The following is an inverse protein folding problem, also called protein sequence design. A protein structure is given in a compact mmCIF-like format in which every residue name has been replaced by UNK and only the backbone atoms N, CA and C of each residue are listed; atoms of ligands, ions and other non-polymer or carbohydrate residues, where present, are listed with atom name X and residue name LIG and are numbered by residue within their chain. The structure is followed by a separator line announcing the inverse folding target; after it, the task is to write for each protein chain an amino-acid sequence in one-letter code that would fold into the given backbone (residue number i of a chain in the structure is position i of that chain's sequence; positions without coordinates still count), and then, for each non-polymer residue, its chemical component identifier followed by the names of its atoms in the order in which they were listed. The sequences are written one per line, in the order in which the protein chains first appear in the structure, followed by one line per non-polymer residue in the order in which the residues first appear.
data_IF_993373238254
#
_entry.id   IF_993373238254
#
_cell.length_a   1.000
_cell.length_b   1.000
_cell.length_c   1.000
_cell.angle_alpha   90.00
_cell.angle_beta   90.00
_cell.angle_gamma   90.00
#
_symmetry.space_group_name_H-M   'P 1'
#
loop_
_entity.id
_entity.type
_entity.pdbx_description
1 polymer ?
#
# COMPACT_ATOMS: atom_id res chain seq x y z
N UNK A 1 -14.14 7.56 5.71
CA UNK A 1 -13.58 7.13 4.17
C UNK A 1 -13.24 8.35 3.45
N UNK A 2 -12.03 8.09 2.34
CA UNK A 2 -12.06 9.25 1.64
C UNK A 2 -12.56 9.78 0.60
N UNK A 3 -13.02 11.11 0.86
CA UNK A 3 -13.64 11.81 -0.20
C UNK A 3 -12.72 11.59 -1.84
N UNK A 4 -13.16 10.98 -2.84
CA UNK A 4 -12.69 10.72 -4.26
C UNK A 4 -13.43 11.79 -4.86
N UNK A 5 -12.60 12.39 -6.00
CA UNK A 5 -11.39 11.79 -5.81
C UNK A 5 -10.41 12.75 -5.14
N UNK A 6 -9.03 11.78 -4.24
CA UNK A 6 -8.15 11.46 -3.57
C UNK A 6 -6.56 13.06 -4.45
N UNK A 7 -7.07 14.36 -3.43
CA UNK A 7 -6.00 15.45 -3.84
C UNK A 7 -4.33 14.70 -4.10
N UNK A 8 -3.62 15.73 -4.62
CA UNK A 8 -2.15 15.65 -4.26
C UNK A 8 -1.69 15.71 -3.02
N UNK A 9 -1.05 15.11 -2.33
CA UNK A 9 -0.61 14.88 -1.09
C UNK A 9 -1.15 13.81 -0.17
N UNK A 10 -2.28 13.21 -0.96
CA UNK A 10 -2.65 11.97 -0.49
C UNK A 10 -1.85 11.04 -0.51
N UNK A 11 -1.90 9.32 0.54
CA UNK A 11 -1.02 8.37 0.51
C UNK A 11 -2.14 7.15 -0.25
N UNK A 12 -0.86 6.66 -0.71
CA UNK A 12 -1.67 5.44 -1.01
C UNK A 12 -0.91 4.39 -0.59
N UNK A 13 -1.38 3.14 -0.18
CA UNK A 13 -0.94 1.79 0.66
C UNK A 13 -0.43 0.57 -1.29
N UNK A 14 0.77 -0.11 -0.96
CA UNK A 14 0.04 -1.23 -2.11
C UNK A 14 1.05 -1.98 -0.98
N UNK A 15 0.48 -3.33 -1.34
CA UNK A 15 0.71 -4.74 -0.69
C UNK A 15 1.90 -5.29 -1.66
N UNK A 16 2.84 -5.52 -1.77
CA UNK A 16 3.83 -6.12 -2.51
C UNK A 16 4.60 -5.14 -3.20
N UNK A 17 6.23 -5.20 -3.23
CA UNK A 17 7.28 -4.51 -3.17
C UNK A 17 8.08 -4.63 -4.58
N UNK A 18 7.79 -5.12 -5.56
CA UNK A 18 7.67 -6.07 -6.84
C UNK A 18 8.14 -4.94 -7.57
N UNK A 19 8.03 -5.31 -8.93
CA UNK A 19 8.48 -4.29 -9.91
C UNK A 19 7.32 -3.29 -10.21
N UNK A 20 5.85 -4.05 -10.13
CA UNK A 20 4.77 -3.23 -10.83
C UNK A 20 4.59 -2.68 -9.27
N UNK A 21 4.59 -2.69 -8.25
CA UNK A 21 4.93 -1.64 -6.82
C UNK A 21 5.87 -0.75 -6.82
N UNK A 22 6.54 -1.04 -7.83
CA UNK A 22 8.04 -0.39 -8.02
C UNK A 22 7.53 0.87 -9.37
N UNK A 23 6.58 0.68 -10.63
CA UNK A 23 5.87 1.54 -11.57
C UNK A 23 4.94 1.83 -11.03
N UNK A 24 4.48 1.06 -10.26
CA UNK A 24 2.88 2.21 -9.62
C UNK A 24 3.39 3.42 -8.54
N UNK A 25 4.16 3.06 -8.10
CA UNK A 25 4.85 3.89 -6.60
C UNK A 25 5.78 5.68 -7.35
N UNK A 26 6.60 5.16 -8.82
CA UNK A 26 6.90 6.13 -9.50
C UNK A 26 5.81 7.27 -10.30
N UNK A 27 4.58 6.43 -10.47
CA UNK A 27 3.59 6.89 -11.09
C UNK A 27 2.75 7.58 -10.63
N UNK A 28 2.46 7.27 -9.07
CA UNK A 28 2.02 7.93 -7.88
C UNK A 28 2.63 9.04 -7.40
N UNK A 29 4.06 8.98 -7.19
CA UNK A 29 4.76 10.08 -7.19
C UNK A 29 4.83 11.58 -8.26
N UNK A 30 4.61 11.14 -9.57
CA UNK A 30 4.81 12.03 -10.30
C UNK A 30 3.25 12.67 -10.55
N UNK A 31 2.35 11.86 -9.81
CA UNK A 31 1.13 12.72 -10.12
C UNK A 31 0.49 13.44 -8.15
N UNK A 32 1.98 13.26 -7.28
CA UNK A 32 2.22 14.10 -6.18
C UNK A 32 1.22 13.73 -4.58
N UNK A 33 1.51 12.06 -4.86
CA UNK A 33 0.92 11.25 -3.54
C UNK A 33 1.96 10.73 -3.02
N UNK A 34 2.21 10.57 -2.20
CA UNK A 34 2.95 9.59 -1.36
C UNK A 34 3.17 7.96 -1.28
N UNK A 35 3.55 7.16 -0.73
CA UNK A 35 3.41 5.62 -1.11
C UNK A 35 3.71 4.74 -0.27
N UNK A 36 3.17 4.24 0.74
CA UNK A 36 3.75 3.22 1.36
C UNK A 36 3.35 1.55 1.27
N UNK A 37 4.81 0.92 1.14
CA UNK A 37 4.71 -0.03 0.51
C UNK A 37 4.47 -1.31 2.03
N UNK A 38 4.40 -2.16 1.81
CA UNK A 38 3.98 -3.06 2.69
C UNK A 38 4.68 -4.61 2.04
N UNK A 39 5.90 -5.24 2.18
CA UNK A 39 6.40 -6.07 1.53
C UNK A 39 7.54 -6.91 2.68
N UNK A 40 7.22 -8.34 2.44
CA UNK A 40 8.39 -9.17 3.48
C UNK A 40 9.93 -8.75 3.32
N UNK A 41 10.71 -8.06 2.20
CA UNK A 41 11.74 -8.25 1.87
C UNK A 41 12.32 -6.63 2.19
N UNK A 42 12.85 -6.49 2.94
CA UNK A 42 13.84 -4.45 3.08
C UNK A 42 14.41 -3.87 1.91
N UNK A 43 14.06 -3.16 1.98
CA UNK A 43 14.45 -2.34 0.76
C UNK A 43 14.13 -3.34 -0.58
N UNK A 44 12.81 -3.57 -0.85
CA UNK A 44 12.40 -3.95 -1.74
C UNK A 44 12.46 -3.23 -3.26
N UNK A 45 12.33 -3.54 -4.46
CA UNK A 45 11.99 -2.97 -5.59
C UNK A 45 11.42 -1.29 -5.48
N UNK A 46 10.25 -1.34 -4.73
CA UNK A 46 9.26 -0.53 -4.63
C UNK A 46 9.44 0.51 -3.61
N UNK A 47 9.83 -0.02 -2.35
CA UNK A 47 10.44 0.31 -1.07
C UNK A 47 11.13 1.15 -1.27
N UNK A 48 12.03 1.45 -2.66
CA UNK A 48 13.54 1.78 -2.74
C UNK A 48 12.74 3.43 -3.09
N UNK A 49 12.04 3.47 -3.66
CA UNK A 49 11.09 4.73 -4.70
C UNK A 49 9.88 4.77 -3.75
N UNK A 50 9.47 4.30 -2.40
CA UNK A 50 8.46 5.33 -2.43
C UNK A 50 8.89 6.43 -0.76
N UNK A 51 7.61 6.52 -0.29
CA UNK A 51 7.37 7.29 0.69
C UNK A 51 8.28 6.87 1.87
N UNK A 52 7.53 5.68 2.32
CA UNK A 52 8.18 4.73 3.48
C UNK A 52 7.70 3.22 2.73
N UNK A 53 8.26 2.21 3.84
CA UNK A 53 8.27 0.91 3.68
C UNK A 53 8.12 0.13 4.94
N UNK A 54 6.81 -0.49 5.10
CA UNK A 54 6.34 -1.58 6.42
C UNK A 54 7.28 -2.82 5.88
N UNK A 55 8.55 -3.26 6.54
CA UNK A 55 8.70 -4.32 6.30
C UNK A 55 8.54 -5.57 7.27
N UNK A 56 7.13 -6.55 6.42
CA UNK A 56 6.62 -7.51 7.20
C UNK A 56 5.86 -8.69 6.71
N UNK A 57 5.58 -9.67 6.48
CA UNK A 57 4.35 -10.64 5.97
C UNK A 57 3.58 -10.04 5.52
N UNK A 58 2.76 -10.45 4.24
CA UNK A 58 1.30 -9.88 3.39
C UNK A 58 0.06 -10.17 4.17
N UNK A 59 0.60 -11.22 5.35
CA UNK A 59 -0.97 -11.48 6.26
C UNK A 59 -0.56 -11.71 7.80
N UNK A 60 0.67 -10.66 8.09
CA UNK A 60 0.60 -9.95 9.00
C UNK A 60 -0.36 -8.89 9.80
N UNK A 61 -1.05 -9.36 10.86
CA UNK A 61 -1.93 -8.21 11.30
C UNK A 61 -1.63 -7.45 11.63
N UNK A 62 -0.97 -6.86 12.59
CA UNK A 62 -0.81 -5.56 12.85
C UNK A 62 0.12 -4.58 11.36
N UNK A 63 0.77 -5.01 10.52
CA UNK A 63 1.62 -4.66 9.82
C UNK A 63 0.38 -3.93 8.66
N UNK A 64 -0.96 -5.20 8.31
CA UNK A 64 -2.14 -4.56 7.77
C UNK A 64 -2.49 -3.46 8.10
N UNK A 65 -2.85 -3.92 9.63
CA UNK A 65 -3.60 -2.59 10.13
C UNK A 65 -2.27 -1.52 10.13
N UNK A 66 -1.14 -0.89 10.06
CA UNK A 66 -0.52 -0.30 10.28
C UNK A 66 -0.19 0.55 8.72
N UNK A 67 -0.64 -0.34 7.53
CA UNK A 67 -0.74 0.24 6.26
C UNK A 67 -2.42 0.76 6.08
N UNK A 68 -3.52 -0.34 6.37
CA UNK A 68 -4.85 0.62 6.37
C UNK A 68 -5.00 1.85 7.32
N UNK A 69 -3.84 1.67 8.13
CA UNK A 69 -3.93 4.05 8.91
C UNK A 69 -3.27 4.77 8.06
N UNK A 70 -2.30 4.08 7.30
CA UNK A 70 -0.68 5.09 6.79
C UNK A 70 -1.74 5.75 5.62
N UNK A 71 -2.25 4.84 4.80
CA UNK A 71 -2.73 5.09 3.55
C UNK A 71 -4.53 5.57 3.48
N UNK A 72 -4.72 6.66 2.45
CA UNK A 72 -6.07 7.03 2.04
C UNK A 72 -6.62 5.55 1.52
N UNK A 73 -6.29 5.12 0.65
CA UNK A 73 -6.30 3.65 -0.59
C UNK A 73 -5.46 2.92 -0.39
N UNK A 74 -5.87 1.68 -0.86
CA UNK A 74 -4.43 0.33 -0.19
C UNK A 74 -5.02 0.01 -1.77
N UNK A 75 -3.90 -0.70 -2.61
CA UNK A 75 -3.92 -1.54 -3.52
C UNK A 75 -3.05 -2.59 -3.56
N UNK A 76 -2.71 -3.52 -4.51
CA UNK A 76 -2.01 -4.75 -4.23
C UNK A 76 -1.32 -5.09 -6.01
N UNK A 77 -0.29 -5.34 -5.81
CA UNK A 77 0.35 -5.49 -7.08
C UNK A 77 0.00 -7.38 -7.81
N UNK A 78 -0.65 -7.93 -6.91
CA UNK A 78 -0.24 -9.47 -7.18
C UNK A 78 -1.77 -10.11 -6.69
N UNK A 79 -1.90 -10.96 -7.58
CA UNK A 79 -3.57 -11.94 -8.09
C UNK A 79 -3.61 -12.81 -6.23
N UNK A 80 -2.99 -13.17 -5.99
CA UNK A 80 -2.87 -14.16 -4.50
C UNK A 80 -3.07 -13.56 -3.33
N UNK A 81 -3.77 -12.14 -3.38
CA UNK A 81 -3.82 -11.69 -1.43
C UNK A 81 -4.92 -12.42 -0.95
N UNK A 82 -4.69 -12.99 0.15
CA UNK A 82 -5.17 -13.79 1.12
C UNK A 82 -7.06 -13.07 1.21
N UNK A 83 -7.63 -13.20 1.74
CA UNK A 83 -9.25 -12.56 1.29
C UNK A 83 -9.20 -11.99 2.93
N UNK A 84 -8.16 -12.95 4.40
CA UNK A 84 -8.69 -12.31 5.61
C UNK A 84 -7.24 -11.22 5.48
N UNK A 85 -6.37 -10.89 4.73
CA UNK A 85 -5.61 -9.28 4.72
C UNK A 85 -6.19 -8.45 3.98
N UNK A 86 -7.66 -8.31 3.03
CA UNK A 86 -8.26 -7.42 2.55
C UNK A 86 -9.44 -7.09 3.72
N UNK A 87 -9.93 -8.18 4.45
CA UNK A 87 -11.11 -7.56 5.55
C UNK A 87 -9.93 -6.66 6.55
N UNK A 88 -8.89 -7.21 7.06
CA UNK A 88 -8.03 -6.85 8.30
C UNK A 88 -8.08 -5.22 7.45
N UNK A 89 -7.56 -4.70 6.56
CA UNK A 89 -7.44 -3.72 5.55
C UNK A 89 -8.51 -2.33 5.71
N UNK A 90 -9.85 -3.31 5.45
CA UNK A 90 -11.04 -2.76 5.33
C UNK A 90 -11.51 -2.41 6.95
N UNK A 91 -11.40 -3.66 7.72
CA UNK A 91 -11.18 -3.08 9.44
C UNK A 91 -10.62 -1.82 9.87
N UNK A 92 -9.55 -1.85 9.54
CA UNK A 92 -8.11 -0.73 9.41
C UNK A 92 -8.59 1.10 9.25
N UNK A 93 -9.74 0.46 8.39
CA UNK A 93 -10.46 2.47 8.27
C UNK A 93 -10.20 2.41 6.15
N UNK A 94 -8.93 1.59 5.72
CA UNK A 94 -8.85 1.82 4.49
C UNK A 94 -9.99 1.22 3.40
N UNK A 95 -9.68 1.96 2.72
CA UNK A 95 -10.30 1.84 1.30
C UNK A 95 -9.68 0.82 0.07
N UNK A 96 -9.91 -0.27 -0.16
CA UNK A 96 -9.39 -1.29 -0.77
C UNK A 96 -9.85 -1.00 -2.52
N UNK A 97 -8.70 -0.61 -3.42
CA UNK A 97 -8.78 -0.85 -4.46
C UNK A 97 -8.20 -1.56 -5.47
N UNK A 98 -8.69 -2.53 -6.10
CA UNK A 98 -8.04 -3.73 -6.39
C UNK A 98 -7.48 -3.05 -8.00
#
# INVERSE_FOLDING_TARGET
MPQLPLPPGSTLGILGGGQLGRMLSQAASRLGFDVVILDPEPNSPAGRVSHSQIVAAYDDPDALTALGRAADVVTFEFENVPAASIERLAEAGALVAP
#
